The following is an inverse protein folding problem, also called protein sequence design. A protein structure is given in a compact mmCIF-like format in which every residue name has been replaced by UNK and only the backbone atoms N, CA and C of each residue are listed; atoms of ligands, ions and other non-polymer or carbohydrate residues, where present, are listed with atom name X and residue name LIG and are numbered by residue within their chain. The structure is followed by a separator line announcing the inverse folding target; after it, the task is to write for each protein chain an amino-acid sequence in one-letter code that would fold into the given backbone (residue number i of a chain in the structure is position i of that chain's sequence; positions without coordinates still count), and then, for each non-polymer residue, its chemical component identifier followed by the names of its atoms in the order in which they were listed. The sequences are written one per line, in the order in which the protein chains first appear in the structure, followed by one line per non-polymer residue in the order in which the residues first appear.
data_IF_664737336872
#
_entry.id   IF_664737336872
#
_cell.length_a   1.000
_cell.length_b   1.000
_cell.length_c   1.000
_cell.angle_alpha   90.00
_cell.angle_beta   90.00
_cell.angle_gamma   90.00
#
_symmetry.space_group_name_H-M   'P 1'
#
loop_
_entity.id
_entity.type
_entity.pdbx_description
1 polymer ?
#
# COMPACT_ATOMS: atom_id res chain seq x y z
N UNK A 1 24.00 13.96 21.75
CA UNK A 1 23.00 15.08 21.83
C UNK A 1 22.09 15.52 23.05
N UNK A 2 22.17 16.09 24.18
CA UNK A 2 21.36 16.30 25.54
C UNK A 2 20.09 17.12 25.20
N UNK A 3 18.80 17.21 24.44
CA UNK A 3 18.27 18.35 24.92
C UNK A 3 17.43 17.89 25.93
N UNK A 4 17.95 19.34 26.86
CA UNK A 4 17.12 19.61 28.37
C UNK A 4 16.03 20.24 27.80
N UNK A 5 14.74 19.90 27.61
CA UNK A 5 13.29 20.48 27.68
C UNK A 5 13.04 21.12 29.18
N UNK A 6 13.33 22.64 29.27
CA UNK A 6 12.70 23.22 30.07
C UNK A 6 11.50 23.99 29.48
N UNK A 7 10.47 23.51 30.05
CA UNK A 7 9.37 23.85 29.79
C UNK A 7 8.66 24.66 30.88
N UNK A 8 8.94 26.16 30.86
CA UNK A 8 8.19 26.95 32.00
C UNK A 8 6.90 27.65 31.64
N UNK A 9 5.34 26.91 32.12
CA UNK A 9 4.45 27.78 31.77
C UNK A 9 3.70 28.07 33.40
N UNK A 10 3.64 29.43 32.92
CA UNK A 10 1.87 29.98 33.97
C UNK A 10 1.15 30.10 33.63
N UNK A 11 0.11 28.70 34.06
CA UNK A 11 -1.35 28.59 34.22
C UNK A 11 -1.96 27.99 32.71
N UNK A 12 -2.52 26.66 33.14
CA UNK A 12 -3.35 25.54 32.54
C UNK A 12 -2.86 24.50 32.03
N UNK A 13 -3.31 23.51 32.88
CA UNK A 13 -2.80 21.99 32.20
C UNK A 13 -3.25 20.98 30.70
N UNK A 14 -1.66 20.83 30.29
CA UNK A 14 -1.78 19.64 29.07
C UNK A 14 -1.29 18.80 29.06
N UNK A 15 -1.64 17.79 29.21
CA UNK A 15 -1.18 16.28 28.94
C UNK A 15 0.01 16.37 28.17
N UNK A 16 1.28 15.37 28.02
CA UNK A 16 2.32 15.79 27.28
C UNK A 16 2.96 14.95 26.50
N UNK A 17 2.23 14.53 25.74
CA UNK A 17 2.87 13.21 25.00
C UNK A 17 3.59 13.56 23.67
N UNK A 18 4.63 13.90 23.76
CA UNK A 18 5.34 13.85 23.04
C UNK A 18 6.78 12.91 22.42
N UNK A 19 6.19 12.43 21.44
CA UNK A 19 7.43 11.17 20.81
C UNK A 19 8.69 12.10 20.88
N UNK A 20 9.87 12.24 21.75
CA UNK A 20 11.08 12.82 21.71
C UNK A 20 12.17 11.46 20.46
N UNK A 21 12.08 11.73 19.03
CA UNK A 21 13.03 11.25 18.43
C UNK A 21 14.72 11.97 19.32
N UNK A 22 15.36 11.29 20.33
CA UNK A 22 16.44 11.94 20.77
C UNK A 22 17.66 11.04 20.53
N UNK A 23 18.32 10.96 19.42
CA UNK A 23 19.27 9.83 19.25
C UNK A 23 20.98 10.46 19.83
N UNK A 24 20.75 10.06 20.80
CA UNK A 24 22.16 10.05 21.74
C UNK A 24 22.74 9.49 22.10
N UNK A 25 23.78 9.15 21.22
CA UNK A 25 25.11 8.72 21.41
C UNK A 25 25.83 9.04 22.60
N UNK A 26 26.40 8.22 23.29
CA UNK A 26 26.92 8.59 24.25
C UNK A 26 28.11 7.69 24.48
N UNK A 27 29.29 8.60 23.85
CA UNK A 27 30.85 8.33 24.04
C UNK A 27 31.42 8.44 25.08
N UNK A 28 32.16 7.10 25.45
CA UNK A 28 32.93 7.40 26.97
C UNK A 28 34.28 8.32 26.22
N UNK A 29 34.51 9.52 26.82
CA UNK A 29 35.51 10.69 26.93
C UNK A 29 35.97 11.24 25.91
N UNK A 30 35.42 12.45 25.29
CA UNK A 30 35.81 13.36 24.62
C UNK A 30 35.37 14.64 25.22
N UNK A 31 36.26 15.55 25.25
CA UNK A 31 35.90 17.09 25.60
C UNK A 31 34.63 17.80 24.59
N UNK A 32 33.32 17.59 24.07
CA UNK A 32 32.43 17.70 23.50
C UNK A 32 32.04 19.16 24.35
N UNK A 33 32.25 20.32 23.63
CA UNK A 33 31.61 21.49 23.82
C UNK A 33 30.10 21.32 23.66
N UNK A 34 29.39 21.50 24.38
CA UNK A 34 28.03 20.70 24.39
C UNK A 34 27.10 22.29 23.65
N UNK A 35 27.20 21.81 22.37
CA UNK A 35 26.05 22.23 21.53
C UNK A 35 24.50 22.20 22.07
N UNK A 36 23.92 23.48 22.56
CA UNK A 36 22.65 23.37 23.11
C UNK A 36 21.85 23.77 22.10
N UNK A 37 20.94 23.26 21.42
CA UNK A 37 19.74 23.86 20.61
C UNK A 37 18.55 24.28 21.21
N UNK A 38 18.50 25.39 21.14
CA UNK A 38 17.06 25.43 21.40
C UNK A 38 15.53 25.77 20.76
N UNK A 39 14.57 25.10 20.64
CA UNK A 39 13.74 25.37 19.63
C UNK A 39 12.31 26.07 20.87
N UNK A 40 12.33 27.26 20.16
CA UNK A 40 11.26 28.38 20.47
C UNK A 40 9.88 28.69 20.16
N UNK A 41 8.57 28.11 20.29
CA UNK A 41 7.82 27.69 19.86
C UNK A 41 6.94 28.53 20.48
N UNK A 42 5.86 29.65 19.51
CA UNK A 42 4.48 30.64 19.90
C UNK A 42 3.51 29.97 19.74
N UNK A 43 2.93 29.40 20.79
CA UNK A 43 1.91 28.77 20.90
C UNK A 43 0.12 29.92 20.92
N UNK A 44 0.96 31.31 20.31
CA UNK A 44 -0.66 32.05 19.81
C UNK A 44 -0.28 32.38 18.64
N UNK A 45 1.06 32.19 17.65
CA UNK A 45 1.38 32.48 16.61
C UNK A 45 1.27 31.10 15.87
N UNK A 46 0.23 30.84 14.51
CA UNK A 46 0.10 30.06 13.79
C UNK A 46 -0.36 29.72 12.64
N UNK A 47 -0.73 28.82 11.74
CA UNK A 47 -1.53 29.06 10.67
C UNK A 47 -2.21 27.62 10.18
N UNK A 48 -3.44 27.32 10.06
CA UNK A 48 -3.81 26.33 9.41
C UNK A 48 -3.15 25.25 8.46
N UNK A 49 -2.71 24.27 8.74
CA UNK A 49 -2.84 23.56 7.66
C UNK A 49 -3.66 22.86 7.10
N UNK A 50 -4.07 22.48 5.50
CA UNK A 50 -4.97 22.00 4.92
C UNK A 50 -5.57 20.65 5.22
N UNK A 51 -6.39 20.31 5.76
CA UNK A 51 -7.41 18.95 6.22
C UNK A 51 -6.88 17.86 4.85
N UNK A 52 -6.44 18.46 3.40
CA UNK A 52 -6.44 17.24 2.50
C UNK A 52 -4.52 17.39 2.80
N UNK A 53 -3.61 17.82 3.81
CA UNK A 53 -2.12 17.79 3.25
C UNK A 53 -1.45 16.59 3.43
N UNK A 54 -1.85 15.57 4.01
CA UNK A 54 -1.42 14.35 3.54
C UNK A 54 -2.07 13.07 3.00
N UNK A 55 -2.02 12.59 1.59
CA UNK A 55 -2.76 11.76 1.02
C UNK A 55 -2.30 10.76 0.59
N UNK A 56 -2.59 9.67 0.10
CA UNK A 56 -1.98 8.59 -0.98
C UNK A 56 -1.95 8.47 -2.08
N UNK A 57 -0.97 8.42 -2.74
CA UNK A 57 -0.69 8.27 -4.16
C UNK A 57 -0.96 6.31 -4.59
N UNK A 58 -1.98 6.63 -5.12
CA UNK A 58 -2.24 5.08 -5.93
C UNK A 58 -1.96 4.89 -7.32
N UNK A 59 -0.88 4.33 -7.95
CA UNK A 59 -0.94 3.54 -9.49
C UNK A 59 -0.34 2.29 -9.24
N UNK A 60 -1.08 1.82 -10.40
CA UNK A 60 -0.72 0.58 -10.75
C UNK A 60 0.76 -0.12 -11.38
N UNK A 61 1.45 -0.46 -10.04
CA UNK A 61 2.77 -0.56 -10.27
C UNK A 61 3.24 -1.75 -9.59
N UNK A 62 3.71 -2.69 -9.29
CA UNK A 62 4.18 -4.02 -8.55
C UNK A 62 2.99 -4.28 -7.94
N UNK A 63 2.08 -4.88 -8.51
CA UNK A 63 1.01 -5.44 -8.74
C UNK A 63 -0.02 -4.81 -7.53
N UNK A 64 0.41 -3.23 -7.34
CA UNK A 64 -0.79 -2.30 -6.40
C UNK A 64 -2.31 -2.74 -6.58
N UNK A 65 -2.70 -2.97 -7.79
CA UNK A 65 -3.60 -3.14 -7.78
C UNK A 65 -4.42 -4.64 -8.23
N UNK A 66 -4.10 -4.78 -9.45
CA UNK A 66 -4.14 -6.44 -9.83
C UNK A 66 -3.28 -6.96 -9.16
N UNK A 67 -3.70 -7.67 -8.08
CA UNK A 67 -2.89 -9.11 -7.25
C UNK A 67 -2.56 -8.24 -5.69
N UNK A 68 -3.11 -7.64 -5.71
CA UNK A 68 -2.97 -6.35 -4.85
C UNK A 68 -4.34 -5.94 -3.81
N UNK A 69 -4.79 -4.68 -3.63
CA UNK A 69 -6.09 -4.09 -3.32
C UNK A 69 -7.38 -4.71 -4.39
N UNK A 70 -6.72 -5.17 -5.19
CA UNK A 70 -8.11 -5.53 -6.12
C UNK A 70 -8.28 -7.09 -5.60
N UNK A 71 -9.72 -6.96 -4.76
CA UNK A 71 -10.07 -8.66 -4.43
C UNK A 71 -10.39 -9.61 -5.38
N UNK A 72 -9.77 -9.78 -6.73
CA UNK A 72 -10.10 -10.75 -7.49
C UNK A 72 -8.74 -11.94 -7.28
N UNK A 73 -8.96 -12.92 -7.07
CA UNK A 73 -8.36 -14.23 -7.14
C UNK A 73 -7.56 -14.37 -8.47
N UNK A 74 -8.59 -14.25 -9.58
CA UNK A 74 -8.06 -15.50 -10.68
C UNK A 74 -7.09 -13.99 -11.92
N UNK A 75 -6.07 -14.69 -11.50
CA UNK A 75 -5.47 -13.68 -12.74
C UNK A 75 -5.55 -14.15 -14.23
N UNK A 76 -5.58 -13.32 -15.12
CA UNK A 76 -5.37 -13.23 -16.30
C UNK A 76 -7.00 -13.52 -16.70
N UNK A 77 -8.07 -12.95 -15.79
CA UNK A 77 -9.34 -13.69 -15.97
C UNK A 77 -10.56 -13.35 -16.92
N UNK A 78 -9.97 -12.71 -17.61
CA UNK A 78 -10.36 -12.13 -19.48
C UNK A 78 -9.95 -12.88 -20.41
N UNK A 79 -8.96 -13.51 -20.12
CA UNK A 79 -7.29 -13.59 -21.30
C UNK A 79 -7.42 -12.33 -21.85
N UNK A 80 -7.23 -11.34 -21.71
CA UNK A 80 -6.80 -10.11 -22.52
C UNK A 80 -5.75 -9.82 -22.23
N UNK A 81 -4.77 -11.08 -21.72
CA UNK A 81 -3.05 -10.40 -21.37
C UNK A 81 -2.13 -11.17 -22.76
N UNK A 82 -1.27 -10.67 -22.86
CA UNK A 82 -0.37 -10.96 -23.97
C UNK A 82 -0.71 -11.22 -25.27
N UNK A 83 -1.29 -10.29 -25.56
CA UNK A 83 -2.14 -10.20 -26.93
C UNK A 83 -0.77 -9.60 -27.64
N UNK A 84 0.24 -10.11 -28.94
CA UNK A 84 1.18 -9.83 -30.03
C UNK A 84 0.73 -9.41 -30.75
N UNK A 85 1.23 -8.26 -31.27
CA UNK A 85 0.64 -7.44 -32.58
C UNK A 85 -0.13 -8.42 -33.58
N UNK A 86 -0.32 -9.64 -33.77
CA UNK A 86 -0.51 -10.58 -34.49
C UNK A 86 -1.78 -11.26 -34.12
N UNK A 87 -2.24 -10.53 -32.92
CA UNK A 87 -3.86 -10.87 -32.69
C UNK A 87 -4.47 -12.19 -31.84
N UNK A 88 -3.47 -13.14 -31.41
CA UNK A 88 -3.49 -13.87 -29.99
C UNK A 88 -3.29 -13.81 -28.82
N UNK A 89 -4.62 -13.67 -27.71
CA UNK A 89 -4.34 -13.39 -26.38
C UNK A 89 -3.54 -14.92 -26.06
N UNK A 90 -2.82 -14.78 -24.91
CA UNK A 90 -2.71 -16.27 -24.45
C UNK A 90 -3.06 -16.44 -23.41
N UNK A 91 -3.03 -17.36 -22.63
CA UNK A 91 -4.05 -17.78 -21.62
C UNK A 91 -2.99 -17.90 -20.42
N UNK A 92 -1.59 -17.28 -20.43
CA UNK A 92 -0.82 -17.11 -19.36
C UNK A 92 -1.22 -16.11 -17.74
N UNK A 93 -1.46 -17.01 -16.79
CA UNK A 93 -0.67 -17.61 -16.44
C UNK A 93 -1.36 -19.08 -15.82
N UNK A 94 -2.74 -19.48 -16.87
CA UNK A 94 -3.37 -20.71 -16.95
C UNK A 94 -2.96 -21.63 -17.24
N UNK A 95 -3.19 -23.15 -16.77
CA UNK A 95 -2.51 -24.40 -17.23
C UNK A 95 -3.16 -25.31 -17.25
N UNK A 96 -3.15 -26.24 -18.04
CA UNK A 96 -3.62 -27.29 -18.69
C UNK A 96 -4.44 -28.61 -18.13
N UNK A 97 -5.47 -28.95 -17.19
CA UNK A 97 -5.52 -30.26 -16.46
C UNK A 97 -5.67 -31.27 -17.50
N UNK A 98 -4.94 -31.99 -17.20
CA UNK A 98 -4.90 -33.25 -18.37
C UNK A 98 -4.03 -33.39 -19.58
N UNK A 99 -3.53 -34.74 -20.27
CA UNK A 99 -2.61 -34.59 -21.11
C UNK A 99 -2.76 -33.66 -22.26
N UNK A 100 -2.10 -33.03 -22.67
CA UNK A 100 -1.92 -31.95 -23.47
C UNK A 100 -2.32 -32.62 -25.17
N UNK A 101 -3.58 -32.18 -26.12
CA UNK A 101 -3.70 -32.55 -27.63
C UNK A 101 -4.20 -34.23 -27.23
N UNK A 102 -3.62 -35.31 -26.46
CA UNK A 102 -4.41 -36.33 -26.38
C UNK A 102 -6.08 -36.52 -25.78
N UNK A 103 -5.79 -35.29 -24.81
CA UNK A 103 -7.22 -35.53 -23.79
C UNK A 103 -8.24 -34.17 -23.65
N UNK A 104 -7.27 -33.33 -24.23
CA UNK A 104 -7.89 -31.78 -24.46
C UNK A 104 -7.18 -30.74 -25.03
N UNK A 105 -7.48 -30.01 -25.90
CA UNK A 105 -6.99 -28.42 -26.77
C UNK A 105 -7.59 -27.28 -26.24
N UNK A 106 -6.72 -26.58 -25.67
CA UNK A 106 -7.12 -25.04 -25.15
C UNK A 106 -6.24 -23.87 -26.13
N UNK A 107 -7.51 -22.92 -26.72
CA UNK A 107 -7.14 -22.02 -27.41
C UNK A 107 -7.73 -21.13 -27.20
N UNK A 108 -7.77 -19.63 -27.43
CA UNK A 108 -8.47 -18.62 -27.35
C UNK A 108 -9.10 -17.91 -28.45
N UNK A 109 -10.15 -17.50 -28.72
CA UNK A 109 -10.95 -16.84 -29.93
C UNK A 109 -11.77 -15.83 -29.71
N UNK A 110 -11.82 -14.99 -30.78
CA UNK A 110 -12.85 -14.09 -30.33
C UNK A 110 -14.31 -14.20 -30.38
N UNK A 111 -14.94 -15.12 -29.32
CA UNK A 111 -16.36 -15.53 -29.94
C UNK A 111 -16.87 -15.06 -28.44
N UNK A 112 -16.50 -14.12 -27.27
CA UNK A 112 -17.00 -13.59 -26.07
C UNK A 112 -18.09 -13.18 -26.16
N UNK A 113 -19.46 -13.43 -25.44
CA UNK A 113 -20.18 -12.65 -25.60
C UNK A 113 -20.24 -11.20 -24.91
N UNK A 114 -19.35 -10.86 -24.68
CA UNK A 114 -18.92 -9.35 -23.91
C UNK A 114 -18.88 -8.43 -25.27
N UNK A 115 -18.94 -6.77 -25.06
CA UNK A 115 -18.67 -6.03 -25.62
C UNK A 115 -17.18 -5.50 -25.99
N UNK A 116 -16.62 -5.38 -24.36
CA UNK A 116 -15.30 -4.68 -24.59
C UNK A 116 -14.56 -5.55 -24.55
N UNK A 117 -14.42 -7.28 -24.10
CA UNK A 117 -13.31 -8.34 -24.29
C UNK A 117 -14.18 -9.07 -24.91
N UNK A 118 -13.74 -9.44 -26.27
CA UNK A 118 -14.25 -10.53 -27.11
C UNK A 118 -13.38 -11.44 -27.56
N UNK A 119 -12.95 -11.48 -26.08
CA UNK A 119 -12.06 -12.82 -26.44
C UNK A 119 -11.98 -13.83 -25.54
N UNK A 120 -12.10 -15.06 -25.64
CA UNK A 120 -13.44 -16.49 -24.48
C UNK A 120 -12.02 -17.48 -25.22
N UNK A 121 -11.47 -18.19 -24.02
CA UNK A 121 -11.04 -19.79 -24.06
C UNK A 121 -11.76 -20.57 -24.89
N UNK A 122 -11.28 -21.30 -25.40
CA UNK A 122 -12.06 -22.69 -26.62
C UNK A 122 -11.01 -23.41 -25.76
N UNK A 123 -12.34 -24.95 -25.21
CA UNK A 123 -11.76 -25.79 -24.73
C UNK A 123 -12.43 -27.23 -25.29
N UNK A 124 -11.60 -27.58 -26.56
CA UNK A 124 -11.98 -28.69 -27.23
C UNK A 124 -11.69 -29.99 -25.83
N UNK A 125 -12.82 -30.80 -25.96
CA UNK A 125 -12.46 -32.02 -24.97
C UNK A 125 -12.15 -32.88 -26.09
N UNK A 126 -11.18 -34.27 -25.46
CA UNK A 126 -11.20 -35.27 -26.92
C UNK A 126 -11.39 -36.32 -26.15
N UNK A 127 -11.12 -36.42 -24.99
CA UNK A 127 -11.37 -38.08 -24.08
C UNK A 127 -12.84 -38.03 -23.85
N UNK A 128 -13.66 -39.58 -24.05
CA UNK A 128 -15.06 -39.81 -23.44
C UNK A 128 -14.68 -41.17 -22.50
N UNK A 129 -15.31 -40.94 -21.55
CA UNK A 129 -15.82 -41.87 -20.31
C UNK A 129 -14.39 -42.77 -19.89
N UNK A 130 -13.79 -43.57 -20.91
CA UNK A 130 -12.40 -44.07 -20.22
C UNK A 130 -11.17 -43.93 -20.90
N UNK A 131 -11.63 -42.76 -21.53
CA UNK A 131 -10.15 -42.23 -21.99
C UNK A 131 -10.02 -40.88 -21.03
N UNK A 132 -10.79 -40.08 -20.71
CA UNK A 132 -10.49 -38.97 -19.61
C UNK A 132 -10.13 -39.65 -18.23
N UNK A 133 -8.79 -39.12 -18.16
CA UNK A 133 -8.76 -38.84 -16.21
C UNK A 133 -9.58 -39.21 -15.19
N UNK A 134 -9.76 -39.64 -14.37
CA UNK A 134 -9.92 -39.80 -13.36
C UNK A 134 -10.93 -38.57 -12.90
N UNK A 135 -9.91 -37.13 -12.77
CA UNK A 135 -10.05 -35.99 -12.49
C UNK A 135 -10.67 -35.32 -13.34
N UNK A 136 -11.26 -35.51 -15.01
CA UNK A 136 -11.42 -34.74 -15.26
C UNK A 136 -10.28 -34.21 -16.61
N UNK A 137 -10.90 -33.46 -17.32
CA UNK A 137 -9.63 -32.23 -18.37
C UNK A 137 -10.26 -30.51 -17.96
N UNK A 138 -9.47 -29.69 -17.75
CA UNK A 138 -9.72 -28.60 -17.41
C UNK A 138 -8.55 -27.46 -17.87
N UNK A 139 -8.83 -26.70 -16.73
CA UNK A 139 -7.84 -25.62 -16.91
C UNK A 139 -7.77 -25.25 -15.74
N UNK A 140 -5.99 -24.56 -15.03
CA UNK A 140 -6.09 -24.46 -13.51
C UNK A 140 -5.11 -22.90 -13.47
N UNK A 141 -6.17 -21.84 -12.57
CA UNK A 141 -5.35 -20.68 -12.06
C UNK A 141 -4.26 -20.36 -10.98
N UNK A 142 -3.23 -20.45 -11.28
CA UNK A 142 -2.34 -19.96 -9.56
C UNK A 142 -2.88 -18.95 -9.09
N UNK A 143 -4.02 -18.10 -9.86
CA UNK A 143 -4.04 -16.20 -9.11
C UNK A 143 -2.60 -15.83 -9.59
N UNK A 144 -2.46 -14.82 -8.05
CA UNK A 144 -1.43 -13.83 -8.01
C UNK A 144 -0.19 -14.39 -7.09
N UNK A 145 0.99 -15.30 -7.62
CA UNK A 145 1.54 -16.60 -6.76
C UNK A 145 0.78 -17.30 -6.21
N UNK A 146 -0.85 -17.68 -6.17
CA UNK A 146 -1.10 -18.32 -4.83
C UNK A 146 -2.40 -17.75 -4.70
N UNK A 147 -3.43 -17.99 -4.19
CA UNK A 147 -4.68 -17.52 -3.43
C UNK A 147 -4.77 -18.60 -2.15
N UNK A 148 -5.11 -17.03 -1.28
CA UNK A 148 -4.95 -17.47 0.46
C UNK A 148 -6.36 -18.05 0.40
N UNK A 149 -6.64 -19.08 0.57
CA UNK A 149 -7.81 -20.31 0.81
C UNK A 149 -7.83 -20.47 2.62
N UNK A 150 -8.78 -19.72 3.25
CA UNK A 150 -9.35 -19.54 4.56
C UNK A 150 -10.06 -20.83 4.73
N UNK A 151 -10.19 -21.63 5.73
CA UNK A 151 -11.65 -21.92 6.04
C UNK A 151 -12.31 -21.76 7.14
N UNK A 152 -13.69 -21.79 6.49
CA UNK A 152 -14.97 -21.02 6.64
C UNK A 152 -15.43 -19.91 6.23
N UNK A 153 -14.46 -19.26 5.29
CA UNK A 153 -14.70 -18.10 4.09
C UNK A 153 -15.55 -18.47 2.81
N UNK A 154 -16.88 -17.47 2.52
CA UNK A 154 -16.77 -18.48 1.66
C UNK A 154 -16.06 -17.13 0.46
N UNK A 155 -16.40 -17.64 -0.77
CA UNK A 155 -15.82 -17.67 -2.44
C UNK A 155 -16.81 -17.34 -3.06
N UNK A 156 -16.70 -16.17 -3.96
CA UNK A 156 -17.81 -16.04 -5.31
C UNK A 156 -17.12 -16.31 -6.53
N UNK A 157 -17.17 -17.35 -7.17
CA UNK A 157 -16.97 -17.26 -8.40
C UNK A 157 -18.01 -17.12 -9.37
N UNK A 158 -17.87 -16.91 -10.59
CA UNK A 158 -18.80 -16.35 -11.69
C UNK A 158 -17.61 -16.46 -12.72
N UNK A 159 -18.56 -16.74 -13.64
CA UNK A 159 -17.81 -17.41 -15.05
C UNK A 159 -19.36 -17.56 -15.93
N UNK A 160 -18.30 -17.37 -17.47
CA UNK A 160 -19.44 -17.42 -18.41
C UNK A 160 -19.22 -18.47 -19.32
N UNK A 161 -19.76 -19.16 -19.90
CA UNK A 161 -20.03 -20.55 -20.23
C UNK A 161 -20.79 -20.67 -21.53
N UNK A 162 -20.17 -21.11 -23.04
CA UNK A 162 -20.91 -21.39 -23.97
C UNK A 162 -20.77 -23.32 -24.31
N UNK A 163 -21.71 -24.29 -24.21
CA UNK A 163 -21.05 -25.73 -24.71
C UNK A 163 -22.13 -26.07 -25.62
N UNK A 164 -21.64 -26.61 -26.65
CA UNK A 164 -22.48 -27.17 -28.18
C UNK A 164 -23.24 -28.40 -27.46
N UNK A 165 -22.60 -29.16 -26.23
CA UNK A 165 -23.40 -30.40 -25.34
C UNK A 165 -23.15 -29.99 -24.20
N UNK A 166 -24.03 -31.14 -23.80
CA UNK A 166 -23.66 -31.91 -22.22
C UNK A 166 -22.64 -31.32 -21.38
N UNK A 167 -22.37 -31.17 -20.45
CA UNK A 167 -21.41 -30.68 -19.99
C UNK A 167 -21.42 -31.36 -18.20
N UNK A 168 -20.48 -31.58 -17.52
CA UNK A 168 -20.61 -31.54 -15.82
C UNK A 168 -19.37 -30.46 -15.82
N UNK A 169 -20.09 -29.53 -15.07
CA UNK A 169 -18.67 -28.76 -14.54
C UNK A 169 -18.52 -29.12 -12.99
N UNK A 170 -17.34 -29.03 -12.69
CA UNK A 170 -16.51 -28.84 -11.10
C UNK A 170 -15.55 -27.55 -11.05
N UNK A 171 -15.84 -27.26 -9.82
CA UNK A 171 -15.00 -25.82 -9.46
C UNK A 171 -14.24 -26.50 -8.30
N UNK A 172 -12.85 -26.23 -8.02
CA UNK A 172 -12.12 -26.68 -7.09
C UNK A 172 -11.37 -25.84 -6.86
N UNK A 173 -10.78 -25.22 -5.46
CA UNK A 173 -9.88 -25.03 -4.88
C UNK A 173 -8.89 -26.08 -4.64
N UNK A 174 -7.63 -26.47 -5.19
CA UNK A 174 -6.50 -27.26 -4.57
C UNK A 174 -5.19 -26.22 -3.86
N UNK A 175 -5.27 -27.37 -3.10
CA UNK A 175 -3.51 -26.86 -2.28
C UNK A 175 -2.10 -26.96 -2.59
N UNK A 176 -0.96 -25.69 -3.55
CA UNK A 176 -0.45 -26.19 -4.32
C UNK A 176 0.60 -26.88 -4.00
N UNK A 177 0.78 -27.29 -2.78
CA UNK A 177 1.55 -27.83 -1.68
C UNK A 177 1.75 -29.59 -2.21
N UNK A 178 0.11 -30.23 -1.74
CA UNK A 178 -0.09 -31.52 -1.58
C UNK A 178 -1.02 -31.90 -2.67
N UNK A 179 -1.88 -31.03 -3.43
CA UNK A 179 -2.92 -31.37 -4.38
C UNK A 179 -4.23 -31.69 -3.87
N UNK A 180 -4.28 -31.28 -2.52
CA UNK A 180 -5.40 -32.03 -1.93
C UNK A 180 -6.59 -30.39 -2.25
N UNK A 181 -8.14 -31.05 -2.55
CA UNK A 181 -8.85 -30.49 -2.74
C UNK A 181 -9.56 -29.89 -1.39
N UNK A 182 -9.15 -28.30 -1.39
CA UNK A 182 -9.55 -27.30 -0.01
C UNK A 182 -11.09 -27.03 0.00
N UNK A 183 -10.99 -27.07 -1.34
CA UNK A 183 -13.11 -27.06 -1.50
C UNK A 183 -13.88 -27.53 -2.96
N UNK A 184 -14.44 -28.00 -3.27
CA UNK A 184 -15.23 -28.10 -4.29
C UNK A 184 -16.48 -27.66 -4.71
N UNK A 185 -17.60 -27.27 -5.65
CA UNK A 185 -18.82 -27.35 -5.97
C UNK A 185 -18.96 -27.86 -7.56
N UNK A 186 -20.04 -28.25 -7.31
CA UNK A 186 -20.51 -29.15 -8.67
C UNK A 186 -21.06 -28.02 -9.13
N UNK A 187 -21.32 -27.10 -10.45
CA UNK A 187 -22.13 -25.91 -10.66
C UNK A 187 -23.32 -26.90 -11.27
N UNK A 188 -24.59 -26.59 -10.83
CA UNK A 188 -25.90 -26.84 -11.57
C UNK A 188 -26.42 -26.16 -12.52
N UNK A 189 -25.85 -25.52 -13.75
CA UNK A 189 -25.83 -25.01 -14.81
C UNK A 189 -27.24 -24.99 -15.11
N UNK A 190 -27.99 -25.74 -14.91
CA UNK A 190 -29.80 -25.65 -15.18
C UNK A 190 -30.58 -24.54 -14.15
N UNK A 191 -29.71 -24.20 -13.49
CA UNK A 191 -30.36 -23.23 -12.00
C UNK A 191 -30.07 -22.37 -12.36
N UNK A 192 -29.26 -21.69 -13.40
CA UNK A 192 -28.14 -20.28 -13.59
C UNK A 192 -28.33 -20.06 -15.14
N UNK A 193 -29.35 -20.69 -15.75
CA UNK A 193 -29.69 -20.11 -17.45
C UNK A 193 -30.57 -18.76 -16.92
N UNK A 194 -30.51 -17.03 -17.54
CA UNK A 194 -31.45 -16.59 -17.33
C UNK A 194 -30.56 -15.22 -17.87
N UNK A 195 -31.31 -14.22 -18.78
CA UNK A 195 -31.27 -12.98 -19.63
C UNK A 195 -29.95 -11.78 -18.20
N UNK A 196 -29.17 -11.34 -18.87
CA UNK A 196 -27.86 -10.52 -18.31
C UNK A 196 -28.52 -9.21 -17.76
N UNK A 197 -29.64 -8.86 -18.08
CA UNK A 197 -30.38 -7.49 -17.94
C UNK A 197 -30.82 -7.48 -16.34
N UNK A 198 -31.17 -8.70 -15.79
CA UNK A 198 -32.03 -8.32 -14.65
C UNK A 198 -30.59 -8.08 -13.20
N UNK A 199 -29.73 -7.58 -13.53
CA UNK A 199 -29.18 -7.42 -12.47
C UNK A 199 -28.74 -5.81 -12.02
N UNK A 200 -28.70 -4.86 -10.80
CA UNK A 200 -28.31 -3.68 -10.67
C UNK A 200 -27.28 -3.31 -10.07
N UNK A 201 -26.84 -2.07 -10.92
CA UNK A 201 -26.28 -1.26 -10.09
C UNK A 201 -26.32 -0.07 -10.54
N UNK A 202 -25.64 1.12 -10.04
CA UNK A 202 -26.12 2.90 -10.33
C UNK A 202 -24.53 3.46 -11.26
N UNK A 203 -25.40 4.33 -12.05
CA UNK A 203 -24.38 4.42 -12.92
C UNK A 203 -24.59 6.11 -13.29
N UNK A 204 -23.73 6.69 -13.21
CA UNK A 204 -23.82 8.39 -13.31
C UNK A 204 -24.25 8.50 -15.10
N UNK A 205 -25.18 9.35 -15.26
CA UNK A 205 -25.59 8.85 -16.49
C UNK A 205 -25.43 10.28 -17.15
N UNK A 206 -24.56 10.91 -17.00
CA UNK A 206 -23.94 12.13 -18.21
C UNK A 206 -22.32 11.40 -18.75
N UNK A 207 -21.80 10.93 -18.10
CA UNK A 207 -20.60 10.49 -18.64
C UNK A 207 -19.98 9.01 -18.57
N UNK A 208 -20.77 8.29 -18.12
CA UNK A 208 -20.46 7.10 -18.18
C UNK A 208 -19.75 6.21 -17.65
N UNK A 209 -18.97 6.60 -16.57
CA UNK A 209 -18.18 5.94 -15.60
C UNK A 209 -18.58 6.07 -13.98
N UNK A 210 -17.89 5.47 -13.10
CA UNK A 210 -17.80 6.04 -11.71
C UNK A 210 -17.41 7.24 -11.22
N UNK A 211 -17.58 7.89 -10.52
CA UNK A 211 -17.03 9.27 -10.50
C UNK A 211 -17.27 9.96 -8.58
N UNK A 212 -16.55 10.29 -8.12
CA UNK A 212 -16.38 10.79 -6.75
C UNK A 212 -16.69 12.56 -6.95
N UNK A 213 -17.06 12.65 -8.25
CA UNK A 213 -17.14 14.44 -8.57
C UNK A 213 -16.90 15.57 -7.10
N UNK A 214 -15.20 15.53 -7.56
CA UNK A 214 -14.67 16.72 -6.77
C UNK A 214 -13.62 16.75 -7.42
N UNK A 215 -13.39 18.01 -8.03
CA UNK A 215 -11.74 18.48 -8.65
C UNK A 215 -12.41 20.13 -9.18
N UNK A 216 -12.02 20.93 -8.81
CA UNK A 216 -12.24 22.19 -9.19
C UNK A 216 -11.20 22.99 -9.26
N UNK A 217 -11.51 24.01 -10.32
CA UNK A 217 -10.42 24.98 -10.93
C UNK A 217 -9.61 25.53 -9.56
N UNK A 218 -10.05 26.12 -8.89
CA UNK A 218 -9.09 26.73 -7.52
C UNK A 218 -7.74 25.77 -6.68
N UNK A 219 -8.64 24.40 -6.85
CA UNK A 219 -7.56 23.54 -6.39
C UNK A 219 -6.65 23.05 -7.20
N UNK A 220 -6.82 23.24 -8.35
CA UNK A 220 -5.95 23.20 -9.72
C UNK A 220 -4.37 24.37 -9.31
N UNK A 221 -4.88 25.33 -9.14
CA UNK A 221 -3.92 26.44 -8.24
C UNK A 221 -2.95 26.19 -6.87
N UNK A 222 -2.92 25.29 -6.44
CA UNK A 222 -2.00 24.98 -5.39
C UNK A 222 -1.22 24.05 -5.65
N UNK A 223 0.01 24.00 -5.00
CA UNK A 223 0.94 23.33 -5.11
C UNK A 223 0.97 22.22 -4.70
N UNK A 224 0.71 21.10 -5.24
CA UNK A 224 0.52 19.84 -5.20
C UNK A 224 1.63 18.63 -5.08
N UNK A 225 2.51 17.98 -4.03
CA UNK A 225 3.93 17.12 -4.40
C UNK A 225 2.97 15.74 -4.51
N UNK A 226 2.91 15.52 -6.14
CA UNK A 226 2.20 14.09 -6.13
C UNK A 226 2.53 13.04 -6.34
N UNK A 227 3.94 12.84 -5.83
CA UNK A 227 5.15 11.69 -5.79
C UNK A 227 6.30 11.99 -4.71
N UNK A 228 6.84 11.60 -4.00
CA UNK A 228 7.74 11.62 -3.07
C UNK A 228 9.00 10.53 -2.78
N UNK A 229 9.78 9.54 -2.63
CA UNK A 229 10.06 9.31 -2.05
C UNK A 229 12.08 9.46 -1.85
N UNK A 230 12.44 8.54 -1.04
CA UNK A 230 14.17 8.07 -1.22
C UNK A 230 13.91 6.69 -1.85
N UNK A 231 14.38 6.99 -2.98
CA UNK A 231 14.77 5.55 -3.86
C UNK A 231 16.16 5.23 -4.12
N UNK A 232 15.93 3.63 -4.69
CA UNK A 232 17.50 2.63 -4.95
C UNK A 232 18.23 2.60 -3.73
N UNK A 233 19.78 2.55 -3.62
CA UNK A 233 20.19 1.78 -3.05
C UNK A 233 20.33 2.34 -1.28
N UNK A 234 19.87 3.80 -1.33
CA UNK A 234 19.77 4.58 -0.09
C UNK A 234 18.74 3.97 0.93
N UNK A 235 17.60 3.96 -0.07
CA UNK A 235 16.17 3.41 0.39
C UNK A 235 16.27 1.76 0.49
N UNK A 236 16.87 0.87 0.17
CA UNK A 236 17.06 -0.56 0.10
C UNK A 236 15.44 -1.44 -0.02
N UNK A 237 15.14 -1.67 0.93
CA UNK A 237 14.12 -2.69 0.89
C UNK A 237 12.58 -1.61 1.62
N UNK A 238 13.50 -0.39 2.54
CA UNK A 238 12.51 1.00 3.39
C UNK A 238 13.92 0.38 4.68
N UNK A 239 14.22 1.95 4.36
CA UNK A 239 15.73 1.87 5.43
C UNK A 239 15.01 2.68 6.34
N UNK A 240 15.55 2.89 7.53
CA UNK A 240 15.41 3.95 8.59
C UNK A 240 16.21 5.39 7.89
N UNK A 241 16.84 5.36 7.03
CA UNK A 241 17.41 6.27 6.86
C UNK A 241 17.15 7.30 6.38
N UNK A 242 16.31 6.40 4.77
CA UNK A 242 15.47 7.28 3.87
C UNK A 242 14.01 7.61 4.65
N UNK A 243 12.93 6.85 5.59
CA UNK A 243 12.37 7.64 6.32
C UNK A 243 12.63 9.07 7.17
N UNK A 244 14.01 9.44 7.94
CA UNK A 244 14.44 10.01 8.15
C UNK A 244 14.68 11.47 7.36
N UNK A 245 15.43 11.04 6.32
CA UNK A 245 15.37 12.17 5.10
C UNK A 245 14.62 12.47 4.49
N UNK A 246 13.07 11.73 4.41
CA UNK A 246 11.67 11.80 4.31
C UNK A 246 11.10 12.70 5.04
N UNK A 247 11.78 12.38 6.47
CA UNK A 247 10.95 13.14 7.50
C UNK A 247 11.62 14.74 7.12
N UNK A 248 12.85 15.33 6.98
CA UNK A 248 13.00 16.54 6.69
C UNK A 248 12.63 16.86 5.72
N UNK A 249 12.70 16.51 4.86
CA UNK A 249 11.36 16.69 3.29
C UNK A 249 9.77 17.69 4.08
N UNK A 250 9.10 16.60 4.29
CA UNK A 250 7.46 16.58 4.97
C UNK A 250 7.81 17.90 5.49
N UNK A 251 8.98 18.08 7.06
CA UNK A 251 8.86 19.10 7.38
C UNK A 251 9.09 20.54 6.85
N UNK A 252 9.90 20.13 5.94
CA UNK A 252 9.89 21.20 4.56
C UNK A 252 8.30 21.76 4.29
N UNK A 253 7.60 20.55 4.11
CA UNK A 253 6.54 20.93 3.30
C UNK A 253 5.56 21.47 4.12
N UNK A 254 5.63 21.39 5.67
CA UNK A 254 4.82 21.61 7.12
C UNK A 254 4.95 23.11 6.67
N UNK A 255 6.06 23.73 6.74
CA UNK A 255 6.49 24.94 6.72
C UNK A 255 6.25 25.60 5.70
N UNK A 256 5.86 24.91 4.96
CA UNK A 256 4.89 25.60 3.88
C UNK A 256 3.59 25.93 3.07
N UNK A 257 2.92 24.92 4.42
CA UNK A 257 1.79 24.28 4.02
C UNK A 257 0.67 25.41 3.74
N UNK A 258 0.62 27.34 3.97
CA UNK A 258 0.16 28.07 3.18
C UNK A 258 -0.25 28.10 1.81
N UNK A 259 1.45 27.18 0.92
CA UNK A 259 1.62 27.27 -0.54
C UNK A 259 1.06 25.33 -0.76
N UNK A 260 1.47 24.46 -0.44
CA UNK A 260 1.22 23.48 -0.58
C UNK A 260 0.24 23.17 0.20
N UNK A 261 -0.90 22.30 -0.88
CA UNK A 261 -1.94 22.15 -0.19
C UNK A 261 -2.14 20.55 -0.02
N UNK A 262 -0.98 19.72 -0.64
CA UNK A 262 -1.01 17.57 -0.71
C UNK A 262 0.57 17.79 -0.82
N UNK A 263 0.33 16.44 -0.07
CA UNK A 263 1.69 15.74 -0.54
C UNK A 263 1.45 13.82 -0.49
N UNK A 264 1.72 13.65 -1.53
CA UNK A 264 1.58 12.16 -1.74
C UNK A 264 2.94 11.21 -1.68
N UNK A 265 3.08 10.32 -0.80
CA UNK A 265 3.92 9.25 -0.80
C UNK A 265 3.89 8.33 -1.83
N UNK A 266 5.00 7.86 -2.93
CA UNK A 266 4.44 7.22 -3.95
C UNK A 266 6.23 6.29 -4.10
N UNK A 267 6.52 5.27 -4.41
CA UNK A 267 4.91 3.78 -4.37
C UNK A 267 4.24 3.53 -3.56
N UNK A 268 3.32 2.95 -3.19
CA UNK A 268 2.41 3.02 -2.04
C UNK A 268 2.65 1.17 -1.61
N UNK A 269 2.52 0.73 -2.62
CA UNK A 269 2.36 -0.86 -2.99
C UNK A 269 3.23 -1.93 -3.33
N UNK A 270 4.07 -2.93 -2.80
CA UNK A 270 4.78 -3.54 -3.48
C UNK A 270 4.79 -4.68 -3.31
N UNK A 271 4.33 -5.76 -4.17
CA UNK A 271 4.08 -7.63 -3.75
C UNK A 271 5.51 -8.17 -3.86
N UNK A 272 6.16 -8.78 -2.91
CA UNK A 272 7.23 -9.29 -2.90
C UNK A 272 7.62 -10.46 -4.19
N UNK A 273 6.36 -11.15 -4.63
CA UNK A 273 6.81 -12.05 -5.42
C UNK A 273 7.09 -11.31 -6.97
N UNK A 274 7.01 -10.14 -6.88
CA UNK A 274 7.46 -9.23 -8.51
C UNK A 274 7.96 -7.54 -8.43
N UNK A 275 9.34 -6.71 -7.49
CA UNK A 275 9.54 -5.79 -7.29
C UNK A 275 9.81 -5.10 -8.37
N UNK A 276 9.76 -4.39 -9.20
CA UNK A 276 10.01 -3.60 -10.10
C UNK A 276 10.66 -2.41 -9.54
N UNK A 277 9.91 -1.84 -8.71
CA UNK A 277 10.31 -0.17 -8.12
C UNK A 277 10.89 -0.30 -6.48
N UNK A 278 11.42 -0.13 -5.79
CA UNK A 278 11.81 -0.26 -4.40
C UNK A 278 12.58 1.16 -3.97
N UNK A 279 11.82 1.50 -2.27
CA UNK A 279 10.94 1.14 -1.39
C UNK A 279 9.49 1.54 -1.08
N UNK A 280 8.51 0.45 -1.65
CA UNK A 280 7.25 1.40 -1.38
C UNK A 280 6.85 1.22 0.37
N UNK A 281 5.68 1.96 0.45
CA UNK A 281 5.29 2.19 1.79
C UNK A 281 4.81 1.01 2.93
N UNK A 282 4.10 -0.02 1.61
CA UNK A 282 3.28 -0.98 2.18
C UNK A 282 3.80 -2.59 1.36
N UNK A 283 4.57 -2.91 2.20
CA UNK A 283 5.28 -4.25 1.49
C UNK A 283 4.11 -5.60 1.56
N UNK A 284 3.84 -6.45 0.61
CA UNK A 284 2.37 -7.59 0.64
C UNK A 284 3.31 -8.57 -0.07
N UNK A 285 2.46 -9.63 0.43
CA UNK A 285 2.29 -10.82 -0.65
C UNK A 285 0.93 -11.63 -0.56
N UNK A 286 0.87 -12.89 -1.02
CA UNK A 286 -0.44 -13.55 -1.16
C UNK A 286 -1.23 -13.30 0.26
N UNK A 287 -0.67 -13.37 1.47
CA UNK A 287 -0.75 -13.75 2.85
C UNK A 287 -0.90 -13.21 3.85
N UNK A 288 0.34 -12.50 3.76
CA UNK A 288 0.82 -11.28 4.59
C UNK A 288 1.17 -9.94 4.30
N UNK A 289 1.34 -8.41 4.91
CA UNK A 289 1.82 -7.43 4.86
C UNK A 289 2.13 -6.85 5.69
N UNK A 290 3.09 -6.12 5.51
CA UNK A 290 3.73 -4.62 6.94
C UNK A 290 4.37 -3.78 5.78
N UNK A 291 4.04 -2.60 6.77
CA UNK A 291 4.35 -1.25 6.70
C UNK A 291 5.74 -0.62 6.57
N UNK A 292 6.85 -0.44 5.89
CA UNK A 292 8.00 0.04 5.95
C UNK A 292 8.50 1.34 6.85
N UNK A 293 9.56 1.33 7.19
CA UNK A 293 9.86 3.13 8.02
C UNK A 293 9.05 4.01 7.72
N UNK A 294 9.28 3.73 6.23
CA UNK A 294 8.40 4.99 5.70
C UNK A 294 6.75 5.13 5.54
N UNK A 295 5.85 4.04 5.58
CA UNK A 295 4.70 3.89 6.22
C UNK A 295 4.50 4.34 7.48
N UNK A 296 5.18 4.27 8.64
CA UNK A 296 4.88 4.35 10.04
C UNK A 296 5.66 5.99 9.85
N UNK A 297 6.43 6.59 9.16
CA UNK A 297 6.57 7.96 8.93
C UNK A 297 5.59 8.84 8.42
N UNK A 298 4.73 8.23 7.70
CA UNK A 298 3.55 8.78 6.74
C UNK A 298 2.31 9.00 7.93
N UNK A 299 2.48 7.65 8.27
CA UNK A 299 1.22 7.66 10.20
C UNK A 299 1.84 8.55 10.88
N UNK A 300 2.60 8.84 11.15
CA UNK A 300 3.29 9.99 12.15
C UNK A 300 3.12 11.23 11.50
N UNK A 301 2.99 11.24 10.62
CA UNK A 301 2.51 12.87 9.80
C UNK A 301 1.11 13.38 9.65
N UNK A 302 0.18 12.10 9.52
CA UNK A 302 -1.07 12.41 9.27
C UNK A 302 -2.17 13.36 10.12
N UNK A 303 -1.43 13.85 11.57
CA UNK A 303 -1.64 13.90 12.46
C UNK A 303 -1.80 16.20 12.15
N UNK A 304 -0.78 16.21 11.15
CA UNK A 304 -0.99 17.59 10.26
C UNK A 304 -1.81 17.83 9.56
N UNK A 305 -2.94 16.83 9.13
CA UNK A 305 -3.72 17.22 8.70
C UNK A 305 -4.77 18.30 9.25
N UNK A 306 -5.07 19.36 8.57
CA UNK A 306 -6.18 20.33 9.75
C UNK A 306 -5.89 20.76 11.30
N UNK A 307 -4.34 20.43 11.18
CA UNK A 307 -3.52 21.15 12.62
C UNK A 307 -3.58 22.37 12.22
N UNK A 308 -3.04 23.17 13.11
CA UNK A 308 -2.45 24.45 13.45
C UNK A 308 -0.69 24.10 13.45
N UNK A 309 -0.24 24.57 12.36
CA UNK A 309 1.13 24.85 12.24
C UNK A 309 1.91 26.09 13.27
N UNK A 310 2.38 25.78 14.39
CA UNK A 310 3.06 26.69 15.60
C UNK A 310 4.52 27.34 14.93
N UNK A 311 3.91 28.73 14.52
CA UNK A 311 5.40 29.41 14.65
C UNK A 311 6.64 29.20 15.27
N UNK A 312 7.74 28.86 15.10
CA UNK A 312 9.11 28.60 15.79
C UNK A 312 9.95 28.73 15.52
N UNK A 313 11.31 29.35 16.47
CA UNK A 313 12.77 30.27 15.93
C UNK A 313 13.46 28.30 16.79
N UNK A 314 14.46 28.14 15.49
CA UNK A 314 15.21 27.27 15.91
C UNK A 314 16.28 28.29 16.60
N UNK A 315 17.16 28.14 17.92
CA UNK A 315 18.58 28.79 17.98
C UNK A 315 19.65 27.67 18.04
N UNK A 316 20.25 27.83 17.19
CA UNK A 316 21.41 26.72 17.11
C UNK A 316 22.41 27.60 17.02
N UNK A 317 23.46 26.62 16.73
CA UNK A 317 24.88 26.73 16.91
C UNK A 317 25.76 26.29 15.80
N UNK A 318 24.75 25.42 15.44
CA UNK A 318 24.62 24.69 14.06
C UNK A 318 23.91 24.59 12.63
N UNK A 319 24.06 24.56 11.28
CA UNK A 319 23.01 24.26 10.79
C UNK A 319 22.43 22.86 10.36
N UNK A 320 22.29 21.90 11.38
CA UNK A 320 22.55 20.44 11.44
C UNK A 320 21.00 19.45 11.85
N UNK A 321 19.98 20.18 11.65
CA UNK A 321 18.84 20.04 12.11
C UNK A 321 17.68 20.80 11.71
N UNK A 322 16.19 20.19 11.31
CA UNK A 322 15.20 20.90 11.10
C UNK A 322 14.27 20.53 11.96
N UNK A 323 13.01 21.50 12.49
CA UNK A 323 12.40 21.17 13.20
C UNK A 323 10.82 21.72 12.70
N UNK A 324 9.74 21.04 13.14
CA UNK A 324 8.32 21.74 13.33
C UNK A 324 7.76 21.60 14.55
N UNK A 325 6.47 22.50 14.75
CA UNK A 325 5.40 22.01 15.82
C UNK A 325 3.84 22.20 15.19
N UNK A 326 3.41 21.56 15.77
CA UNK A 326 1.81 21.66 15.29
C UNK A 326 1.35 21.61 16.72
N UNK A 327 -0.26 21.90 16.37
CA UNK A 327 -0.88 21.84 17.58
C UNK A 327 -2.85 21.28 16.63
N UNK A 328 -2.49 19.94 17.34
CA UNK A 328 -3.49 19.21 16.72
C UNK A 328 -4.46 18.70 17.49
N UNK A 329 -5.81 18.27 17.11
CA UNK A 329 -6.80 17.70 17.76
C UNK A 329 -6.73 16.03 17.67
N UNK A 330 -7.01 15.43 18.66
CA UNK A 330 -6.40 13.73 18.32
C UNK A 330 -8.17 13.60 17.77
N UNK A 331 -8.69 13.12 17.11
CA UNK A 331 -9.69 12.25 16.57
C UNK A 331 -10.21 10.92 17.61
N UNK A 332 -9.25 10.64 18.01
CA UNK A 332 -9.79 9.17 19.19
C UNK A 332 -10.56 9.74 20.59
N UNK A 333 -10.02 10.75 21.11
CA UNK A 333 -10.38 11.41 22.73
C UNK A 333 -10.68 12.78 22.61
N UNK A 334 -10.69 13.80 21.15
CA UNK A 334 -11.18 15.19 21.09
C UNK A 334 -10.31 15.95 21.81
N UNK A 335 -9.09 15.47 22.38
CA UNK A 335 -8.18 16.43 23.20
C UNK A 335 -7.14 17.50 21.94
N UNK A 336 -7.07 18.02 22.11
CA UNK A 336 -5.72 19.59 21.88
C UNK A 336 -4.10 18.74 22.18
N UNK A 337 -3.36 18.21 21.35
CA UNK A 337 -2.18 17.80 21.55
C UNK A 337 -0.88 18.80 21.23
N UNK A 338 0.05 19.25 21.57
CA UNK A 338 1.40 19.52 20.64
C UNK A 338 2.70 18.85 20.56
N UNK A 339 2.92 18.62 18.81
CA UNK A 339 4.00 17.62 18.76
C UNK A 339 4.75 18.45 17.52
N UNK A 340 5.82 18.08 18.26
CA UNK A 340 6.95 18.66 18.23
C UNK A 340 7.88 17.22 17.04
N UNK A 341 8.69 18.43 16.42
CA UNK A 341 8.99 17.04 15.32
C UNK A 341 10.30 17.52 14.74
N UNK A 342 11.58 16.61 15.54
CA UNK A 342 12.96 16.80 15.47
C UNK A 342 13.68 16.18 14.27
N UNK A 343 14.55 16.16 13.23
CA UNK A 343 15.27 15.81 12.23
C UNK A 343 16.92 16.20 11.71
N UNK A 344 17.73 15.51 11.88
CA UNK A 344 18.92 15.56 11.57
C UNK A 344 18.90 16.10 10.16
N UNK A 345 19.24 17.13 9.74
CA UNK A 345 19.91 17.45 8.23
C UNK A 345 21.12 16.89 7.57
N UNK A 346 22.17 16.23 8.90
CA UNK A 346 23.15 15.63 8.44
C UNK A 346 23.85 14.75 9.70
N UNK A 347 24.10 13.54 9.56
CA UNK A 347 24.16 12.32 10.63
C UNK A 347 24.82 11.34 10.24
N UNK A 348 26.23 11.21 10.66
CA UNK A 348 27.39 10.01 9.90
C UNK A 348 26.31 9.25 11.20
N UNK A 349 25.86 7.63 10.85
CA UNK A 349 25.31 6.96 11.88
C UNK A 349 26.45 5.78 11.57
N UNK A 350 27.72 5.54 11.82
CA UNK A 350 28.63 4.41 11.29
C UNK A 350 28.49 3.43 12.23
N UNK A 351 27.84 3.91 13.50
CA UNK A 351 27.92 2.62 14.80
C UNK A 351 26.38 3.12 15.45
N UNK A 352 25.75 2.96 15.33
CA UNK A 352 24.15 3.07 15.70
C UNK A 352 23.57 2.01 16.16
N UNK A 353 24.33 0.57 15.78
CA UNK A 353 24.54 -0.57 17.00
C UNK A 353 25.14 -0.57 18.43
N UNK A 354 25.72 0.32 18.54
CA UNK A 354 26.75 0.25 19.38
C UNK A 354 26.31 1.46 20.35
N UNK A 355 25.88 2.11 19.83
CA UNK A 355 26.20 4.26 20.54
C UNK A 355 24.80 4.24 21.14
N UNK A 356 23.32 3.64 20.30
CA UNK A 356 21.94 4.01 20.86
C UNK A 356 21.34 3.31 22.18
N UNK A 357 21.67 3.82 22.74
CA UNK A 357 20.66 3.83 24.13
C UNK A 357 19.32 4.18 24.73
N UNK A 358 18.63 3.11 24.40
CA UNK A 358 16.67 2.96 24.44
C UNK A 358 16.32 3.03 25.71
N UNK A 359 15.80 4.24 26.33
CA UNK A 359 15.17 4.37 27.18
C UNK A 359 13.67 4.09 27.01
N UNK A 360 12.87 3.02 27.43
CA UNK A 360 11.23 2.78 27.02
C UNK A 360 9.92 3.24 28.09
N UNK A 361 9.82 4.94 27.68
CA UNK A 361 9.00 4.86 29.11
C UNK A 361 7.66 4.49 29.00
N UNK A 362 7.10 3.78 30.32
CA UNK A 362 5.86 3.13 30.22
C UNK A 362 4.65 3.88 29.25
N UNK A 363 4.39 2.82 28.68
CA UNK A 363 2.89 3.02 27.48
C UNK A 363 3.64 3.39 26.04
N UNK A 364 5.02 3.23 25.99
CA UNK A 364 5.53 3.49 24.69
C UNK A 364 5.42 2.33 23.83
N UNK A 365 5.42 2.15 22.19
CA UNK A 365 5.54 1.12 21.78
C UNK A 365 7.11 1.98 20.97
N UNK A 366 7.49 0.82 21.11
CA UNK A 366 9.00 1.56 19.87
C UNK A 366 9.58 0.32 19.24
N UNK A 367 9.68 0.23 17.73
CA UNK A 367 9.71 -0.85 17.25
C UNK A 367 11.44 -0.73 16.81
N UNK A 368 12.60 -1.94 16.87
CA UNK A 368 13.87 -1.51 16.54
C UNK A 368 14.28 -3.19 15.99
N UNK A 369 14.54 -2.95 14.90
CA UNK A 369 14.92 -4.60 14.46
C UNK A 369 16.88 -4.13 14.39
N UNK A 370 17.71 -4.49 15.05
CA UNK A 370 19.26 -4.74 15.03
C UNK A 370 19.19 -6.19 13.88
N UNK A 371 19.54 -5.12 13.08
CA UNK A 371 20.43 -6.00 11.84
C UNK A 371 21.75 -6.49 12.38
N UNK A 372 22.25 -7.85 12.88
CA UNK A 372 23.92 -8.06 13.07
C UNK A 372 24.66 -8.06 11.55
#
# INVERSE_FOLDING_TARGET
MKLNGFCSRKGSSWRHEGVFLVISTCHYGVNANEITSKLVIDAGSGRLIPDTFFGAFFEEINHAGAGGLWAELVNNRGFEAGGSINGTSNIYPWTIIGENQSSIIVSTEGSSCFERNKIALRMDVLCHRKSCPRGGVGISNPGFWGMNIEEGKKYKVVFYVRSLGRINLQISFVGSDNGVKLASTKIRWKDTVGAWEERPGHYNDIWKYWTDDGFGYFEGLQAYVSEYAVWKEVAGNGSLYAAVAEAAFLIGLEKNSDVVSMVAYAPLFVNTNDEYWIPDAIVFNTYQNYGTPSYWLQQFFIDSNGAIFLNSTLYNSSSSIVASAIQYTNSQDGKNYLKVKIVPKRASLENASNDMNVELAPYSVTSFDLLI
#
